data_IF_792738542843
#
_entry.id   IF_792738542843
#
_cell.length_a   1.000
_cell.length_b   1.000
_cell.length_c   1.000
_cell.angle_alpha   90.00
_cell.angle_beta   90.00
_cell.angle_gamma   90.00
#
_symmetry.space_group_name_H-M   'P 1'
#
loop_
_entity.id
_entity.type
_entity.pdbx_description
1 polymer ?
#
# COMPACT_ATOMS: atom_id res chain seq x y z
N UNK A 1 5.72 15.86 -1.73
CA UNK A 1 6.92 15.03 -2.18
C UNK A 1 6.67 13.80 -2.77
N UNK A 2 7.15 12.92 -3.73
CA UNK A 2 7.01 11.53 -4.13
C UNK A 2 6.36 10.53 -3.32
N UNK A 3 6.68 10.69 -2.09
CA UNK A 3 6.68 9.52 -1.21
C UNK A 3 5.34 9.50 -0.61
N UNK A 4 4.94 10.91 -0.64
CA UNK A 4 3.04 11.48 0.04
C UNK A 4 2.22 11.31 -0.85
N UNK A 5 2.61 11.69 -2.09
CA UNK A 5 1.85 11.16 -3.41
C UNK A 5 1.72 9.50 -3.74
N UNK A 6 2.90 8.85 -3.46
CA UNK A 6 2.83 6.81 -3.44
C UNK A 6 1.89 6.66 -2.04
N UNK A 7 1.67 6.95 -0.95
CA UNK A 7 1.23 6.96 0.12
C UNK A 7 -0.63 7.17 -0.35
N UNK A 8 -0.53 8.32 -0.85
CA UNK A 8 -1.82 8.98 -1.12
C UNK A 8 -3.03 7.72 -2.03
N UNK A 9 -1.84 7.74 -3.30
CA UNK A 9 -2.53 6.57 -4.26
C UNK A 9 -2.72 5.26 -4.09
N UNK A 10 -1.34 4.69 -3.21
CA UNK A 10 -1.41 3.62 -2.30
C UNK A 10 -3.34 3.22 -1.82
N UNK A 11 -3.25 4.11 -0.31
CA UNK A 11 -4.36 3.87 0.23
C UNK A 11 -6.08 3.75 -0.75
N UNK A 12 -5.65 4.52 -1.90
CA UNK A 12 -6.90 4.46 -2.77
C UNK A 12 -6.63 3.65 -3.29
N UNK A 13 -5.82 2.76 -4.03
CA UNK A 13 -6.01 1.24 -4.58
C UNK A 13 -6.21 0.37 -3.83
N UNK A 14 -5.83 0.42 -2.69
CA UNK A 14 -6.03 -0.43 -1.35
C UNK A 14 -7.62 -0.48 -0.87
N UNK A 15 -7.88 0.90 -0.75
CA UNK A 15 -9.51 0.94 -0.55
C UNK A 15 -10.82 0.46 -1.46
N UNK A 16 -10.11 1.00 -2.99
CA UNK A 16 -10.75 0.42 -4.23
C UNK A 16 -11.06 -1.39 -4.16
N UNK A 17 -9.78 -1.63 -3.78
CA UNK A 17 -9.73 -3.07 -3.66
C UNK A 17 -9.70 -4.11 -2.98
N UNK A 18 -10.08 -3.94 -1.87
CA UNK A 18 -9.76 -4.93 -0.48
C UNK A 18 -10.74 -4.01 0.48
N UNK A 19 -11.56 -2.56 0.10
CA UNK A 19 -12.60 -1.85 0.80
C UNK A 19 -11.85 -1.61 2.18
N UNK A 20 -12.79 -0.92 3.43
CA UNK A 20 -12.32 0.20 4.43
C UNK A 20 -11.02 -0.77 4.82
N UNK A 21 -9.66 -0.17 4.97
CA UNK A 21 -8.61 0.11 5.47
C UNK A 21 -8.66 -0.59 7.12
N UNK A 22 -7.72 -1.46 7.66
CA UNK A 22 -7.40 -1.46 9.11
C UNK A 22 -6.70 -0.13 9.35
N UNK A 23 -6.62 0.14 10.68
CA UNK A 23 -5.91 0.88 10.77
C UNK A 23 -4.54 0.44 11.07
N UNK A 24 -3.90 -0.85 11.26
CA UNK A 24 -2.50 -1.46 11.14
C UNK A 24 -2.24 -1.20 9.66
N UNK A 25 -2.85 -1.52 8.70
CA UNK A 25 -2.59 -0.81 6.95
C UNK A 25 -2.42 0.39 6.99
N UNK A 26 -2.71 1.58 7.45
CA UNK A 26 -2.53 2.86 7.11
C UNK A 26 -1.70 3.17 8.39
N UNK A 27 -1.11 2.53 9.34
CA UNK A 27 0.26 2.90 9.86
C UNK A 27 1.18 2.56 9.19
N UNK A 28 1.15 1.26 8.79
CA UNK A 28 1.84 0.60 7.32
C UNK A 28 2.22 0.98 6.32
N UNK A 29 1.39 1.77 6.32
CA UNK A 29 1.51 3.21 4.70
C UNK A 29 2.07 4.28 4.88
N UNK A 30 2.03 4.84 6.61
CA UNK A 30 2.70 5.97 7.02
C UNK A 30 4.03 6.08 7.42
N UNK A 31 4.30 4.51 7.95
CA UNK A 31 5.65 3.77 8.59
C UNK A 31 6.59 4.01 7.36
N UNK A 32 5.82 3.73 6.08
CA UNK A 32 7.16 3.18 4.92
C UNK A 32 8.24 4.36 4.32
N UNK A 33 9.10 3.53 4.13
CA UNK A 33 10.15 4.31 3.03
C UNK A 33 9.82 4.32 1.44
N UNK A 34 10.24 5.15 0.52
CA UNK A 34 9.29 5.06 -0.74
C UNK A 34 9.67 4.18 -1.91
N UNK A 35 10.89 3.32 -1.34
CA UNK A 35 10.81 2.11 -2.27
C UNK A 35 9.67 0.92 -1.96
N UNK A 36 9.34 0.77 -0.53
CA UNK A 36 8.34 0.19 -0.09
C UNK A 36 7.33 0.37 -0.80
N UNK A 37 6.68 1.70 -0.77
CA UNK A 37 5.59 2.35 -1.63
C UNK A 37 5.65 2.05 -2.83
N UNK A 38 6.36 2.11 -3.68
CA UNK A 38 6.79 1.49 -4.80
C UNK A 38 6.48 0.17 -5.20
N UNK A 39 6.98 -0.61 -4.26
CA UNK A 39 7.13 -2.09 -4.54
C UNK A 39 5.70 -2.31 -4.36
N UNK A 40 5.00 -1.80 -3.62
CA UNK A 40 3.48 -2.17 -2.66
C UNK A 40 2.25 -1.51 -4.02
N UNK A 41 2.64 -0.21 -4.73
CA UNK A 41 1.88 0.26 -5.77
C UNK A 41 1.98 -0.85 -7.16
N UNK A 42 3.44 -1.54 -7.18
CA UNK A 42 3.22 -2.98 -8.53
C UNK A 42 2.90 -3.98 -8.03
N UNK A 43 2.80 -4.39 -7.06
CA UNK A 43 2.29 -5.78 -6.73
C UNK A 43 0.84 -5.87 -6.07
N UNK A 44 -0.13 -4.59 -5.62
CA UNK A 44 -1.40 -4.12 -6.08
C UNK A 44 -1.50 -5.01 -7.12
N UNK A 45 -0.96 -4.61 -8.37
CA UNK A 45 -1.84 -4.96 -9.85
C UNK A 45 -2.28 -7.06 -9.55
N UNK A 46 -1.60 -7.22 -8.79
CA UNK A 46 -1.50 -8.99 -8.95
C UNK A 46 -1.66 -9.62 -7.60
N UNK A 47 -1.83 -8.94 -6.98
CA UNK A 47 -2.04 -9.36 -5.40
C UNK A 47 -3.35 -10.16 -4.97
N UNK A 48 -3.84 -10.70 -4.33
CA UNK A 48 -4.68 -11.67 -4.27
C UNK A 48 -5.62 -11.32 -2.80
N UNK A 49 -4.72 -10.93 -2.05
CA UNK A 49 -5.03 -10.01 -0.36
C UNK A 49 -4.10 -9.27 -0.04
N UNK A 50 -5.12 -8.11 0.76
CA UNK A 50 -4.10 -6.99 0.93
C UNK A 50 -2.75 -7.17 1.72
N UNK A 51 -2.69 -8.84 2.44
CA UNK A 51 -1.30 -9.37 2.79
C UNK A 51 -0.23 -9.34 2.04
N UNK A 52 -0.94 -9.61 0.47
CA UNK A 52 0.13 -10.06 -0.60
C UNK A 52 1.07 -8.89 -0.87
N UNK A 53 0.03 -7.97 -0.99
CA UNK A 53 0.73 -6.34 -1.30
C UNK A 53 2.28 -6.18 -0.49
N UNK A 54 1.65 -6.11 0.99
CA UNK A 54 2.25 -5.83 1.96
C UNK A 54 3.41 -6.61 2.55
N UNK A 55 3.92 -7.92 1.56
CA UNK A 55 4.79 -9.24 1.90
C UNK A 55 6.06 -8.45 2.05
N UNK A 56 7.09 -8.70 3.03
CA UNK A 56 8.38 -8.36 2.86
C UNK A 56 9.50 -9.64 1.62
N UNK A 57 10.17 -8.51 1.14
CA UNK A 57 10.87 -9.69 -0.12
C UNK A 57 12.23 -9.19 0.88
#
# INVERSE_FOLDING_TARGET
GKAEGLRTILRKQLTHRFGKLPPTCEARIDGAAEQQLETWAERILDAHTIEDVFRTS
#
